data_IF_063037789112
#
_entry.id   IF_063037789112
#
_cell.length_a   1.000
_cell.length_b   1.000
_cell.length_c   1.000
_cell.angle_alpha   90.00
_cell.angle_beta   90.00
_cell.angle_gamma   90.00
#
_symmetry.space_group_name_H-M   'P 1'
#
loop_
_entity.id
_entity.type
_entity.pdbx_description
1 polymer ?
#
# COMPACT_ATOMS: atom_id res chain seq x y z
N UNK A 1 -2.40 -8.77 -11.95
CA UNK A 1 -1.81 -8.25 -11.82
C UNK A 1 -0.25 -8.40 -13.01
N UNK A 2 0.64 -9.51 -11.93
CA UNK A 2 1.85 -9.44 -12.54
C UNK A 2 1.78 -10.69 -13.54
N UNK A 3 0.94 -11.44 -13.82
CA UNK A 3 0.58 -12.81 -14.82
C UNK A 3 1.60 -12.64 -16.20
N UNK A 4 1.87 -11.24 -16.92
CA UNK A 4 1.92 -10.94 -17.97
C UNK A 4 3.94 -9.98 -17.74
N UNK A 5 4.17 -10.63 -16.35
CA UNK A 5 5.88 -9.75 -16.02
C UNK A 5 6.31 -11.15 -16.06
N UNK A 6 6.73 -12.29 -16.35
CA UNK A 6 7.44 -13.40 -16.12
C UNK A 6 7.38 -13.66 -14.67
N UNK A 7 6.85 -12.77 -14.01
CA UNK A 7 7.30 -13.40 -12.49
C UNK A 7 6.45 -14.57 -11.83
N UNK A 8 7.20 -15.12 -11.11
CA UNK A 8 6.51 -16.36 -10.73
C UNK A 8 5.62 -15.49 -9.50
N UNK A 9 4.66 -16.07 -9.28
CA UNK A 9 3.75 -15.31 -7.96
C UNK A 9 3.39 -16.30 -7.27
N UNK A 10 3.49 -16.25 -5.93
CA UNK A 10 3.02 -17.10 -4.70
C UNK A 10 2.03 -15.91 -3.83
N UNK A 11 0.78 -16.66 -4.02
CA UNK A 11 0.04 -16.43 -3.14
C UNK A 11 0.21 -16.91 -1.45
N UNK A 12 0.23 -15.52 -0.83
CA UNK A 12 -0.13 -16.18 1.58
C UNK A 12 -1.39 -16.06 1.82
N UNK A 13 -1.59 -17.51 1.53
CA UNK A 13 -2.76 -18.28 2.36
C UNK A 13 -2.33 -18.01 4.26
N UNK A 14 -2.99 -17.33 4.61
CA UNK A 14 -2.26 -16.60 6.29
C UNK A 14 -2.99 -17.74 7.55
N UNK A 15 -3.92 -18.35 6.94
CA UNK A 15 -4.47 -19.54 8.01
C UNK A 15 -4.09 -20.87 7.67
N UNK A 16 -3.11 -21.04 6.38
CA UNK A 16 -2.40 -21.93 5.97
C UNK A 16 -0.79 -22.00 6.31
N UNK A 17 -0.30 -20.46 6.52
CA UNK A 17 1.21 -20.16 7.21
C UNK A 17 0.96 -20.44 8.60
N UNK A 18 -0.24 -19.51 9.78
CA UNK A 18 -0.13 -19.30 10.60
C UNK A 18 -1.90 -20.27 11.61
N UNK A 19 -1.67 -20.96 12.50
CA UNK A 19 -2.19 -21.45 13.28
C UNK A 19 -2.35 -20.24 15.01
N UNK A 20 -2.99 -19.21 14.20
CA UNK A 20 -3.32 -18.32 15.14
C UNK A 20 -3.82 -18.48 16.54
N UNK A 21 -5.04 -19.21 16.93
CA UNK A 21 -5.69 -19.81 17.82
C UNK A 21 -4.19 -20.59 18.64
N UNK A 22 -3.49 -21.24 18.16
CA UNK A 22 -2.60 -21.91 18.63
C UNK A 22 -1.27 -21.46 19.17
N UNK A 23 -0.53 -20.55 18.42
CA UNK A 23 0.10 -19.35 18.77
C UNK A 23 -0.43 -18.46 19.89
N UNK A 24 -1.36 -17.85 20.08
CA UNK A 24 -2.44 -17.11 21.41
C UNK A 24 -1.93 -17.57 22.05
N UNK A 25 -2.90 -19.45 22.51
CA UNK A 25 -2.88 -20.35 23.74
C UNK A 25 -1.38 -20.15 23.94
N UNK A 26 -0.55 -20.71 22.96
CA UNK A 26 0.83 -21.02 23.94
C UNK A 26 1.77 -20.01 24.30
N UNK A 27 1.23 -18.24 23.62
CA UNK A 27 2.13 -16.89 24.06
C UNK A 27 1.31 -16.92 25.59
N UNK A 28 -0.21 -16.53 25.39
CA UNK A 28 -0.74 -16.80 26.43
C UNK A 28 -0.47 -17.10 27.99
N UNK A 29 -0.17 -19.07 27.79
CA UNK A 29 0.17 -19.89 29.33
C UNK A 29 2.00 -18.98 28.91
N UNK A 30 2.75 -18.74 28.34
CA UNK A 30 4.31 -18.66 28.57
C UNK A 30 4.22 -16.98 29.04
N UNK A 31 3.24 -16.04 29.00
CA UNK A 31 3.58 -15.00 29.11
C UNK A 31 3.18 -14.69 30.57
N UNK A 32 2.07 -15.73 31.32
CA UNK A 32 1.63 -15.61 32.80
C UNK A 32 0.91 -14.88 32.89
N UNK A 33 -0.22 -14.27 31.90
CA UNK A 33 -1.38 -13.30 31.89
C UNK A 33 -0.50 -11.71 31.73
N UNK A 34 0.34 -11.66 31.57
CA UNK A 34 1.01 -10.41 30.54
C UNK A 34 0.51 -9.98 29.09
N UNK A 35 -0.50 -9.35 28.83
CA UNK A 35 -0.90 -9.07 27.53
C UNK A 35 0.24 -8.35 27.14
N UNK A 36 0.90 -7.25 27.23
CA UNK A 36 2.40 -6.79 26.73
C UNK A 36 3.48 -7.74 25.99
N UNK A 37 3.67 -8.79 27.17
CA UNK A 37 4.52 -9.90 26.58
C UNK A 37 4.16 -10.98 25.84
N UNK A 38 2.60 -11.03 26.33
CA UNK A 38 1.65 -11.85 25.12
C UNK A 38 1.85 -11.76 23.65
N UNK A 39 1.53 -10.26 23.50
CA UNK A 39 1.89 -9.75 21.82
C UNK A 39 2.88 -9.76 21.29
N UNK A 40 3.76 -9.29 22.33
CA UNK A 40 5.25 -9.37 21.55
C UNK A 40 5.57 -10.52 21.40
N UNK A 41 5.05 -12.06 21.90
CA UNK A 41 5.37 -13.60 21.67
C UNK A 41 4.66 -13.97 20.49
N UNK A 42 3.64 -13.42 20.40
CA UNK A 42 2.52 -14.09 19.38
C UNK A 42 3.64 -13.57 18.28
N UNK A 43 3.37 -12.16 18.17
CA UNK A 43 4.44 -11.19 16.71
C UNK A 43 5.64 -12.22 16.33
N UNK A 44 6.44 -12.44 17.24
CA UNK A 44 7.58 -12.87 17.10
C UNK A 44 7.53 -14.53 16.77
N UNK A 45 6.35 -15.05 17.08
CA UNK A 45 6.21 -16.37 16.34
C UNK A 45 5.63 -16.22 14.71
N UNK A 46 4.69 -15.37 14.44
CA UNK A 46 4.38 -14.57 13.44
C UNK A 46 5.60 -15.03 12.50
N UNK A 47 6.33 -13.92 12.95
CA UNK A 47 7.07 -13.43 12.13
C UNK A 47 8.28 -14.82 11.79
N UNK A 48 8.52 -15.55 12.84
CA UNK A 48 9.47 -17.11 12.55
C UNK A 48 8.74 -17.63 11.19
N UNK A 49 7.33 -18.19 11.27
CA UNK A 49 6.66 -18.64 10.65
C UNK A 49 6.57 -17.72 8.55
N UNK A 50 6.69 -16.58 9.36
CA UNK A 50 6.53 -15.72 8.03
C UNK A 50 8.16 -15.65 7.25
N UNK A 51 8.75 -15.65 8.11
CA UNK A 51 10.23 -15.53 7.69
C UNK A 51 10.38 -16.69 6.68
N UNK A 52 10.07 -18.11 7.46
CA UNK A 52 10.42 -19.37 6.96
C UNK A 52 9.32 -19.37 5.58
N UNK A 53 8.61 -18.89 5.39
CA UNK A 53 7.56 -19.03 4.03
C UNK A 53 8.56 -18.24 2.98
N UNK A 54 8.88 -17.20 3.41
CA UNK A 54 9.78 -16.16 2.63
C UNK A 54 10.88 -17.04 1.89
N UNK A 55 12.06 -17.49 3.20
CA UNK A 55 12.72 -18.44 2.67
C UNK A 55 12.52 -19.75 1.57
N UNK A 56 11.92 -20.32 2.22
CA UNK A 56 11.17 -21.38 0.96
C UNK A 56 11.10 -21.47 -0.40
N UNK A 57 10.38 -20.19 -0.56
CA UNK A 57 9.59 -19.96 -1.74
C UNK A 57 10.84 -18.65 -2.79
N UNK A 58 11.57 -18.28 -1.50
CA UNK A 58 12.79 -17.81 -1.91
C UNK A 58 12.70 -16.54 -2.82
N UNK A 59 11.12 -15.93 -1.87
CA UNK A 59 10.42 -14.50 -2.21
C UNK A 59 11.25 -13.42 -1.73
N UNK A 60 11.63 -12.65 -2.67
CA UNK A 60 12.28 -11.03 -2.77
C UNK A 60 11.43 -9.71 -3.01
N UNK A 61 10.35 -10.13 -3.12
CA UNK A 61 9.22 -9.16 -3.93
C UNK A 61 7.95 -9.71 -2.82
N UNK A 62 7.27 -8.61 -1.87
CA UNK A 62 5.97 -8.51 -1.51
C UNK A 62 5.51 -7.48 -1.89
N UNK A 63 3.89 -8.44 -2.29
CA UNK A 63 3.06 -7.05 -2.49
C UNK A 63 2.02 -7.31 -1.75
N UNK A 64 1.67 -6.05 -1.05
CA UNK A 64 0.09 -6.20 -0.42
C UNK A 64 -0.87 -5.19 -1.08
N UNK A 65 -2.21 -5.92 -1.08
CA UNK A 65 -3.09 -5.53 -1.80
C UNK A 65 -4.06 -4.77 -0.35
N UNK A 66 -5.45 -3.83 -0.94
CA UNK A 66 -6.13 -4.00 0.20
C UNK A 66 -6.93 -5.11 0.71
N UNK A 67 -7.31 -4.79 1.42
CA UNK A 67 -8.36 -5.29 2.15
C UNK A 67 -9.75 -4.34 2.24
N UNK A 68 -10.96 -5.17 2.12
CA UNK A 68 -12.64 -4.36 2.24
C UNK A 68 -12.67 -4.10 3.42
N UNK A 69 -11.56 -4.80 4.50
CA UNK A 69 -12.07 -3.94 6.05
C UNK A 69 -10.82 -2.59 5.77
N UNK A 70 -11.30 -1.46 6.39
CA UNK A 70 -11.11 -0.27 6.66
C UNK A 70 -10.67 -0.04 8.11
N UNK A 71 -8.79 0.27 7.32
CA UNK A 71 -7.86 0.22 8.89
C UNK A 71 -8.69 1.32 9.88
N UNK A 72 -9.26 2.40 9.60
CA UNK A 72 -9.53 3.13 10.59
C UNK A 72 -10.95 2.99 11.30
N UNK A 73 -11.72 1.72 11.32
CA UNK A 73 -12.89 1.26 11.82
C UNK A 73 -12.48 0.63 13.17
N UNK A 74 -11.86 1.28 14.15
CA UNK A 74 -11.18 0.77 15.23
C UNK A 74 -10.30 -0.42 15.12
N UNK A 75 -9.76 -0.25 16.18
CA UNK A 75 -9.12 -1.70 16.44
C UNK A 75 -10.51 -3.15 16.50
N UNK A 76 -10.12 -3.84 15.40
CA UNK A 76 -11.37 -5.01 15.49
C UNK A 76 -9.73 -6.20 16.61
N UNK A 77 -10.20 -6.06 17.53
CA UNK A 77 -9.87 -6.62 18.99
C UNK A 77 -10.71 -8.29 18.71
N UNK A 78 -10.45 -9.22 18.22
CA UNK A 78 -8.88 -9.47 17.74
C UNK A 78 -8.40 -9.15 16.87
N UNK A 79 -6.63 -8.25 17.09
CA UNK A 79 -6.05 -8.43 16.34
C UNK A 79 -6.08 -9.52 15.00
N UNK A 80 -6.54 -8.97 13.37
CA UNK A 80 -6.76 -10.03 12.46
C UNK A 80 -5.23 -10.42 12.32
N UNK A 81 -5.21 -12.03 12.11
CA UNK A 81 -4.34 -13.10 11.53
C UNK A 81 -3.43 -12.26 10.45
N UNK A 82 -3.98 -11.30 9.09
CA UNK A 82 -3.59 -10.16 7.97
C UNK A 82 -2.70 -9.56 8.77
N UNK A 83 -2.91 -8.69 10.28
CA UNK A 83 -1.93 -7.43 10.83
C UNK A 83 -1.30 -8.02 11.25
N UNK A 84 -0.92 -9.16 11.92
CA UNK A 84 -0.05 -9.74 12.54
C UNK A 84 0.93 -9.88 11.24
N UNK A 85 0.38 -10.42 10.65
CA UNK A 85 1.23 -10.65 9.15
C UNK A 85 1.51 -9.43 8.58
N UNK A 86 1.41 -8.68 8.30
CA UNK A 86 1.71 -7.11 7.94
C UNK A 86 2.87 -6.63 8.96
N UNK A 87 2.68 -6.97 9.50
CA UNK A 87 3.85 -6.26 11.27
C UNK A 87 4.75 -7.44 10.91
N UNK A 88 4.60 -8.62 10.97
CA UNK A 88 6.20 -9.36 10.45
C UNK A 88 6.26 -8.99 9.05
N UNK A 89 6.04 -8.65 8.21
CA UNK A 89 6.58 -8.20 6.85
C UNK A 89 7.23 -7.24 6.70
N UNK A 90 7.00 -6.14 7.54
CA UNK A 90 7.39 -5.16 7.67
C UNK A 90 8.58 -4.91 8.51
N UNK A 91 8.64 -6.16 9.61
CA UNK A 91 10.11 -6.07 10.00
C UNK A 91 11.02 -6.72 9.62
N UNK A 92 10.91 -7.70 8.77
CA UNK A 92 11.21 -8.77 7.47
C UNK A 92 12.23 -7.72 6.73
N UNK A 93 11.40 -6.95 6.06
CA UNK A 93 11.64 -5.84 4.93
C UNK A 93 12.87 -4.71 5.64
N UNK A 94 12.26 -4.51 6.68
CA UNK A 94 13.01 -2.89 7.51
C UNK A 94 14.41 -3.76 7.66
N UNK A 95 14.42 -5.26 7.84
CA UNK A 95 15.88 -5.91 8.37
C UNK A 95 16.45 -6.03 6.97
N UNK A 96 15.77 -6.43 6.14
CA UNK A 96 16.62 -7.27 4.77
C UNK A 96 16.09 -6.62 3.27
N UNK A 97 16.88 -5.10 3.46
CA UNK A 97 16.99 -4.20 1.78
C UNK A 97 16.77 -5.59 0.42
N UNK A 98 17.21 -6.45 0.58
CA UNK A 98 17.39 -7.16 -0.82
C UNK A 98 15.57 -7.65 -0.90
N UNK A 99 14.64 -7.86 -0.03
CA UNK A 99 13.08 -7.62 -0.20
C UNK A 99 12.52 -6.44 -0.37
N UNK A 100 11.82 -6.48 -1.46
CA UNK A 100 11.60 -5.25 -2.11
C UNK A 100 9.73 -5.21 -1.60
N UNK A 101 9.26 -4.20 -1.38
CA UNK A 101 7.93 -3.88 -0.94
C UNK A 101 6.74 -3.16 -1.88
N UNK A 102 5.66 -3.41 -2.16
CA UNK A 102 4.83 -2.34 -2.87
C UNK A 102 3.44 -2.75 -2.17
N UNK A 103 2.92 -1.70 -1.54
CA UNK A 103 1.50 -2.03 -1.02
C UNK A 103 0.47 -0.81 -1.58
N UNK A 104 -0.88 -1.19 -1.76
CA UNK A 104 -1.63 -0.17 -2.80
C UNK A 104 -2.77 -0.31 -1.49
N UNK A 105 -3.72 0.89 -1.49
CA UNK A 105 -4.95 1.01 -0.50
C UNK A 105 -5.00 0.69 0.64
N UNK A 106 -5.91 -0.31 1.28
CA UNK A 106 -5.72 -0.97 2.31
C UNK A 106 -4.47 -1.62 3.02
N UNK A 107 -3.73 -1.68 2.34
CA UNK A 107 -2.60 -2.37 2.43
C UNK A 107 -1.43 -1.09 2.74
N UNK A 108 -1.19 -0.17 2.41
CA UNK A 108 -0.73 1.09 2.80
C UNK A 108 -1.35 1.34 4.29
N UNK A 109 -2.69 1.31 4.32
CA UNK A 109 -3.43 1.81 5.44
C UNK A 109 -2.73 0.85 6.69
N UNK A 110 -2.81 -0.66 6.33
CA UNK A 110 -2.51 -1.60 7.21
C UNK A 110 -0.88 -1.91 7.56
N UNK A 111 0.19 -0.84 7.07
CA UNK A 111 1.12 -0.45 6.99
C UNK A 111 1.69 0.47 8.17
N UNK A 112 0.50 1.54 7.46
CA UNK A 112 0.66 2.87 8.58
C UNK A 112 0.38 2.56 10.20
N UNK A 113 -0.72 1.75 10.25
CA UNK A 113 -1.27 1.57 11.68
C UNK A 113 -0.47 0.58 12.39
N UNK A 114 0.31 -0.09 11.46
CA UNK A 114 1.44 -1.35 12.20
C UNK A 114 1.96 -0.13 12.68
N UNK A 115 2.45 0.91 12.18
CA UNK A 115 3.86 1.81 12.61
C UNK A 115 2.58 2.53 13.70
N UNK A 116 1.85 2.92 13.74
CA UNK A 116 1.27 4.18 14.91
C UNK A 116 0.52 5.07 13.78
N UNK A 117 0.99 5.53 12.50
CA UNK A 117 0.47 6.52 12.15
C UNK A 117 -1.16 6.52 11.99
N UNK A 118 -1.46 7.86 11.94
CA UNK A 118 -3.44 8.16 12.22
C UNK A 118 -3.37 7.40 10.75
N UNK A 119 -4.72 6.74 10.49
CA UNK A 119 -4.97 6.60 9.14
C UNK A 119 -6.92 6.68 9.30
N UNK A 120 -7.21 8.21 8.81
CA UNK A 120 -8.71 8.48 8.74
C UNK A 120 -9.04 8.52 7.73
N UNK A 121 -10.79 8.47 7.96
CA UNK A 121 -11.28 8.36 6.66
C UNK A 121 -10.85 9.76 5.89
N UNK A 122 -11.15 9.71 4.76
CA UNK A 122 -10.35 10.93 3.37
C UNK A 122 -11.51 11.93 3.42
N UNK A 123 -12.79 11.82 3.98
CA UNK A 123 -13.83 12.27 3.82
C UNK A 123 -13.74 13.62 4.85
N UNK A 124 -12.82 13.38 6.07
CA UNK A 124 -12.52 14.07 7.29
C UNK A 124 -11.78 14.83 6.83
N UNK A 125 -10.42 14.70 5.74
CA UNK A 125 -9.17 15.59 5.45
C UNK A 125 -9.68 16.62 4.66
N UNK A 126 -11.53 16.90 3.96
CA UNK A 126 -11.58 17.33 2.79
C UNK A 126 -12.35 18.40 3.57
N UNK A 127 -12.91 19.47 2.95
CA UNK A 127 -13.87 20.52 3.73
C UNK A 127 -14.79 20.62 2.43
N UNK A 128 -14.49 20.22 1.29
CA UNK A 128 -15.36 20.85 -0.07
C UNK A 128 -16.06 19.30 -0.06
N UNK A 129 -17.47 19.90 -0.03
CA UNK A 129 -18.54 18.76 -0.23
C UNK A 129 -18.89 18.24 -1.71
N UNK A 130 -18.33 18.56 -2.51
CA UNK A 130 -18.13 17.77 -3.87
C UNK A 130 -16.76 16.89 -4.47
N UNK A 131 -15.84 17.55 -3.87
CA UNK A 131 -15.10 16.31 -2.93
C UNK A 131 -14.83 15.27 -2.34
N UNK A 132 -15.42 15.87 -0.85
CA UNK A 132 -15.86 15.08 -0.12
C UNK A 132 -16.67 13.06 -1.21
N UNK A 133 -17.53 13.91 -1.60
CA UNK A 133 -18.57 12.80 -2.95
C UNK A 133 -17.46 12.08 -3.59
N UNK A 134 -16.30 12.33 -4.28
CA UNK A 134 -15.34 11.64 -4.88
C UNK A 134 -14.89 10.83 -3.98
N UNK A 135 -14.24 10.85 -2.77
CA UNK A 135 -13.65 10.21 -1.76
C UNK A 135 -14.70 8.66 -1.02
N UNK A 136 -15.91 9.31 -0.88
CA UNK A 136 -16.85 8.73 -0.64
C UNK A 136 -17.54 7.04 -1.46
N UNK A 137 -16.96 7.50 -2.59
CA UNK A 137 -17.53 5.85 -3.38
C UNK A 137 -16.47 5.02 -3.04
N UNK A 138 -17.45 3.87 -3.06
CA UNK A 138 -17.05 2.75 -2.79
C UNK A 138 -15.86 2.32 -3.86
N UNK A 139 -14.79 1.22 -3.57
CA UNK A 139 -14.73 0.43 -4.76
C UNK A 139 -15.32 0.33 -5.71
N UNK A 140 -15.35 1.23 -7.32
CA UNK A 140 -16.01 0.82 -8.40
C UNK A 140 -15.68 -0.36 -9.14
N UNK A 141 -16.02 -1.20 -9.27
CA UNK A 141 -16.16 -2.26 -10.40
C UNK A 141 -15.27 -1.93 -11.41
N UNK A 142 -13.73 -2.56 -11.41
CA UNK A 142 -12.60 -2.34 -12.22
C UNK A 142 -13.01 -2.54 -13.91
N UNK A 143 -14.33 -2.37 -13.82
CA UNK A 143 -14.58 -3.22 -15.18
C UNK A 143 -15.33 -2.51 -15.55
N UNK A 144 -15.97 -1.38 -14.55
CA UNK A 144 -16.59 -0.19 -15.14
C UNK A 144 -15.90 0.92 -15.93
N UNK A 145 -15.75 1.86 -17.22
CA UNK A 145 -15.41 2.87 -17.93
C UNK A 145 -15.29 4.04 -16.98
N UNK A 146 -16.26 4.72 -16.23
CA UNK A 146 -16.39 5.87 -15.62
C UNK A 146 -15.91 5.96 -14.45
N UNK A 147 -14.58 5.32 -14.34
CA UNK A 147 -13.77 5.41 -12.78
C UNK A 147 -13.17 6.65 -12.81
N UNK A 148 -13.62 7.65 -12.23
CA UNK A 148 -13.07 8.69 -12.23
C UNK A 148 -11.27 8.89 -11.63
N UNK A 149 -10.80 9.26 -12.49
CA UNK A 149 -8.74 9.21 -12.06
C UNK A 149 -9.21 10.75 -11.20
N UNK A 150 -8.41 10.23 -10.26
CA UNK A 150 -7.91 11.84 -9.37
C UNK A 150 -6.55 11.97 -9.65
N UNK A 151 -6.21 13.89 -9.76
CA UNK A 151 -4.74 14.25 -10.29
C UNK A 151 -3.78 13.66 -9.13
N UNK A 152 -2.45 13.43 -9.36
CA UNK A 152 -1.53 13.33 -8.52
C UNK A 152 -0.15 13.95 -8.84
N UNK A 153 0.09 15.19 -7.75
CA UNK A 153 1.10 15.52 -7.55
C UNK A 153 2.44 14.62 -6.93
N UNK A 154 3.77 14.56 -7.78
CA UNK A 154 4.79 13.32 -7.27
C UNK A 154 5.82 14.60 -7.01
N UNK A 155 6.59 14.59 -5.85
CA UNK A 155 7.73 14.91 -5.35
C UNK A 155 8.58 15.05 -6.02
N UNK A 156 9.56 16.60 -6.56
CA UNK A 156 10.64 15.85 -7.28
C UNK A 156 11.62 15.45 -6.18
N UNK A 157 12.93 14.57 -6.65
CA UNK A 157 13.74 14.07 -5.97
C UNK A 157 13.36 12.66 -5.22
N UNK A 158 12.20 12.54 -5.09
CA UNK A 158 11.88 11.09 -5.05
C UNK A 158 12.37 9.95 -5.60
N UNK A 159 12.08 8.70 -5.35
CA UNK A 159 12.66 7.49 -6.49
C UNK A 159 10.77 7.14 -7.29
N UNK A 160 10.21 7.89 -6.63
CA UNK A 160 8.91 8.06 -7.60
C UNK A 160 9.00 8.95 -8.76
N UNK A 161 9.64 9.95 -8.44
CA UNK A 161 10.19 10.92 -9.50
C UNK A 161 11.06 10.23 -10.86
N UNK A 162 11.99 9.99 -10.15
CA UNK A 162 12.97 8.73 -10.79
C UNK A 162 12.08 7.97 -12.10
N UNK A 163 11.21 7.09 -11.18
CA UNK A 163 10.77 5.75 -12.29
C UNK A 163 9.51 6.78 -12.87
N UNK A 164 9.20 7.62 -12.72
CA UNK A 164 7.82 8.29 -13.67
C UNK A 164 8.39 9.37 -14.58
N UNK A 165 9.80 9.71 -14.45
CA UNK A 165 10.26 10.58 -15.28
C UNK A 165 10.62 10.16 -16.74
N UNK A 166 10.67 8.80 -16.95
CA UNK A 166 10.36 8.06 -18.10
C UNK A 166 9.15 8.76 -18.98
N UNK A 167 8.25 8.71 -18.74
CA UNK A 167 7.05 9.12 -19.48
C UNK A 167 6.38 10.30 -18.92
N UNK A 168 7.11 11.44 -17.90
CA UNK A 168 6.03 12.47 -17.49
C UNK A 168 7.40 13.37 -17.67
N UNK A 169 7.40 14.50 -18.13
CA UNK A 169 7.65 16.12 -17.69
C UNK A 169 7.72 16.73 -16.60
N UNK A 170 8.46 16.96 -15.95
CA UNK A 170 8.18 17.96 -14.69
C UNK A 170 7.77 19.45 -15.21
N UNK A 171 7.39 19.62 -14.68
CA UNK A 171 6.72 21.26 -14.42
C UNK A 171 8.38 21.81 -13.81
N UNK A 172 7.99 23.20 -14.15
CA UNK A 172 9.18 24.33 -13.53
C UNK A 172 9.77 24.27 -12.60
N UNK A 173 8.78 23.70 -11.15
CA UNK A 173 9.40 23.77 -9.77
C UNK A 173 9.97 22.20 -9.75
N UNK A 174 10.16 20.91 -10.45
CA UNK A 174 10.23 20.08 -10.73
C UNK A 174 9.12 18.92 -10.43
N UNK A 175 7.77 19.09 -10.14
CA UNK A 175 6.47 18.35 -9.87
C UNK A 175 6.51 17.29 -10.94
N UNK A 176 6.31 16.22 -10.79
CA UNK A 176 5.18 15.74 -12.34
C UNK A 176 3.90 15.26 -11.69
N UNK A 177 3.04 14.83 -12.54
CA UNK A 177 1.42 14.88 -12.92
C UNK A 177 1.41 13.73 -13.38
N UNK A 178 0.16 12.92 -12.89
CA UNK A 178 -0.12 11.83 -13.11
C UNK A 178 -1.44 11.48 -12.72
N UNK A 179 -2.30 10.73 -13.38
CA UNK A 179 -3.65 10.52 -12.79
C UNK A 179 -3.73 8.81 -11.92
N UNK A 180 -4.32 8.66 -11.04
CA UNK A 180 -4.81 7.58 -10.16
C UNK A 180 -5.80 7.35 -10.19
N UNK A 181 -6.52 5.79 -9.69
CA UNK A 181 -7.92 5.62 -9.67
C UNK A 181 -8.13 6.41 -7.98
N UNK A 182 -8.90 7.18 -7.93
CA UNK A 182 -8.70 7.66 -6.54
C UNK A 182 -10.07 7.23 -5.42
N UNK A 183 -10.45 5.73 -5.71
CA UNK A 183 -11.55 5.55 -5.07
C UNK A 183 -11.19 4.56 -3.93
N UNK A 184 -11.14 5.22 -2.66
CA UNK A 184 -11.01 4.94 -1.08
C UNK A 184 -11.10 5.90 -0.46
N UNK A 185 -11.71 5.36 0.60
CA UNK A 185 -12.19 5.67 2.23
C UNK A 185 -11.01 6.04 3.30
N UNK A 186 -10.24 5.29 3.15
CA UNK A 186 -9.41 5.56 4.13
C UNK A 186 -7.67 6.06 3.45
N UNK A 187 -7.09 7.02 4.48
CA UNK A 187 -6.31 8.22 3.93
C UNK A 187 -5.08 8.33 5.00
N UNK A 188 -4.00 8.57 4.99
CA UNK A 188 -2.92 8.76 6.08
C UNK A 188 -3.50 10.33 6.82
N UNK A 189 -3.37 10.36 7.74
CA UNK A 189 -3.67 11.80 8.55
C UNK A 189 -2.59 12.81 8.19
N UNK A 190 -2.69 13.96 7.59
CA UNK A 190 -1.45 14.41 6.97
C UNK A 190 -1.55 15.94 8.06
N UNK A 191 -1.42 15.62 9.41
CA UNK A 191 -1.38 16.32 10.53
C UNK A 191 0.59 16.44 10.82
N UNK A 192 0.76 17.60 11.41
CA UNK A 192 2.28 17.81 11.78
C UNK A 192 2.83 16.96 12.48
N UNK A 193 2.33 16.18 13.39
CA UNK A 193 2.90 15.38 14.23
C UNK A 193 2.63 13.89 13.34
N UNK A 194 1.70 13.71 12.47
CA UNK A 194 1.68 12.45 11.81
C UNK A 194 2.77 12.89 10.98
N UNK A 195 3.06 13.51 10.42
CA UNK A 195 4.00 14.00 9.59
C UNK A 195 5.84 13.56 10.23
N UNK A 196 5.64 14.08 11.58
CA UNK A 196 6.69 13.90 12.15
C UNK A 196 7.44 12.58 12.54
N UNK A 197 6.17 11.57 12.66
CA UNK A 197 6.39 10.15 13.09
C UNK A 197 6.59 9.41 12.10
N UNK A 198 5.80 9.58 10.70
CA UNK A 198 6.76 9.16 9.38
C UNK A 198 8.38 9.31 9.23
N UNK A 199 8.59 10.64 9.34
CA UNK A 199 10.03 11.23 9.23
C UNK A 199 10.79 10.25 10.05
N UNK A 200 10.71 10.14 11.22
CA UNK A 200 11.42 9.69 12.42
C UNK A 200 11.14 8.02 12.06
N UNK A 201 10.48 7.33 11.51
CA UNK A 201 10.77 6.48 10.79
C UNK A 201 11.07 5.67 9.17
N UNK A 202 11.35 6.86 9.01
CA UNK A 202 12.42 7.14 7.47
C UNK A 202 11.78 6.84 6.49
N UNK A 203 10.26 7.46 6.58
CA UNK A 203 9.29 7.01 5.51
C UNK A 203 9.18 8.99 5.19
N UNK A 204 9.00 9.06 3.88
CA UNK A 204 9.20 10.26 3.14
C UNK A 204 7.60 10.32 2.53
N UNK A 205 7.14 11.34 2.69
CA UNK A 205 5.51 11.69 1.61
C UNK A 205 6.10 11.88 0.05
N UNK A 206 6.08 11.60 -0.91
CA UNK A 206 6.51 11.25 -2.14
C UNK A 206 5.02 11.65 -3.13
N UNK A 207 3.88 11.58 -2.77
CA UNK A 207 2.81 12.58 -3.55
C UNK A 207 1.59 12.48 -2.93
N UNK A 208 0.80 13.81 -3.46
CA UNK A 208 -0.71 14.36 -2.99
C UNK A 208 -1.26 14.61 -4.08
N UNK A 209 -2.27 14.33 -3.28
CA UNK A 209 -3.69 14.55 -4.69
C UNK A 209 -4.00 16.50 -4.58
N UNK A 210 -4.40 16.99 -4.78
CA UNK A 210 -4.74 18.48 -5.35
C UNK A 210 -5.49 18.97 -3.95
N UNK A 211 -5.74 17.74 -3.47
CA UNK A 211 -6.82 18.83 -2.03
C UNK A 211 -5.77 18.11 -0.95
N UNK A 212 -4.26 17.71 -1.25
CA UNK A 212 -3.55 17.65 0.11
C UNK A 212 -3.50 16.60 0.60
N UNK A 213 -3.95 15.26 0.52
CA UNK A 213 -4.26 13.90 0.80
C UNK A 213 -2.88 13.20 0.33
N UNK A 214 -2.08 12.73 1.11
CA UNK A 214 -0.72 11.77 0.94
C UNK A 214 -1.29 10.46 -0.08
N UNK A 215 -0.81 10.56 -1.30
CA UNK A 215 -1.13 9.80 -1.99
C UNK A 215 -0.15 8.72 -2.52
N UNK A 216 1.30 8.81 -2.13
CA UNK A 216 1.78 7.72 -1.81
C UNK A 216 3.39 8.14 -0.87
N UNK A 217 3.60 7.24 -0.36
CA UNK A 217 4.97 7.11 0.50
C UNK A 217 6.15 6.47 0.19
N UNK A 218 7.31 6.95 0.53
CA UNK A 218 8.54 6.16 0.32
C UNK A 218 9.08 5.51 1.43
N UNK A 219 9.62 4.41 2.24
CA UNK A 219 10.10 3.75 2.94
C UNK A 219 11.63 4.11 3.17
N UNK A 220 12.32 4.02 4.09
CA UNK A 220 14.02 4.23 3.93
C UNK A 220 14.93 3.28 3.06
N UNK A 221 14.23 2.16 2.00
CA UNK A 221 14.88 1.58 1.28
C UNK A 221 14.29 1.98 0.10
N UNK A 222 13.73 3.02 -0.20
CA UNK A 222 12.97 3.07 -1.67
C UNK A 222 11.76 2.20 -2.25
N UNK A 223 10.97 1.39 -1.04
CA UNK A 223 9.74 1.16 -1.14
C UNK A 223 9.01 1.76 -1.28
N UNK A 224 7.97 1.89 -2.27
CA UNK A 224 7.24 2.95 -2.33
C UNK A 224 5.42 2.21 -2.20
N UNK A 225 4.74 3.31 -1.51
CA UNK A 225 3.29 2.22 -1.27
C UNK A 225 2.48 3.70 -1.69
N UNK A 226 1.07 3.19 -1.93
CA UNK A 226 0.57 4.31 -2.63
C UNK A 226 -1.00 4.05 -2.15
N UNK A 227 -1.28 4.88 -2.28
CA UNK A 227 -3.30 5.00 -1.58
C UNK A 227 -4.26 4.68 -2.50
N UNK A 228 -3.95 4.73 -4.34
CA UNK A 228 -4.36 4.78 -5.40
C UNK A 228 -4.44 3.15 -5.78
N UNK A 229 -5.56 2.54 -6.20
CA UNK A 229 -5.55 0.75 -6.78
C UNK A 229 -4.77 1.44 -8.41
N UNK A 230 -3.61 1.09 -8.25
CA UNK A 230 -2.89 1.07 -10.01
C UNK A 230 -2.96 0.00 -10.45
N UNK A 231 -3.24 -1.43 -9.83
CA UNK A 231 -3.23 -2.38 -10.48
C UNK A 231 -4.39 -2.56 -11.99
N UNK A 232 -5.92 -1.58 -11.39
CA UNK A 232 -6.71 -1.54 -12.09
C UNK A 232 -6.53 -1.02 -13.27
N UNK A 233 -5.32 0.15 -13.31
CA UNK A 233 -4.92 0.72 -14.98
C UNK A 233 -4.08 -0.71 -15.80
N UNK A 234 -3.72 -1.53 -14.84
CA UNK A 234 -3.30 -2.56 -15.71
C UNK A 234 -4.12 -4.18 -16.34
N UNK A 235 -4.93 -3.79 -15.55
CA UNK A 235 -6.27 -4.56 -15.96
C UNK A 235 -6.44 -4.39 -17.50
N UNK A 236 -6.32 -5.33 -18.39
CA UNK A 236 -7.03 -5.16 -19.64
C UNK A 236 -8.75 -5.04 -19.45
N UNK A 237 -9.45 -3.93 -20.05
CA UNK A 237 -11.01 -3.90 -20.08
C UNK A 237 -11.07 -4.73 -21.35
N UNK A 238 -12.45 -5.09 -21.12
CA UNK A 238 -13.37 -6.19 -22.36
C UNK A 238 -12.74 -5.38 -23.80
N UNK A 239 -12.65 -5.94 -24.96
CA UNK A 239 -11.92 -5.33 -25.76
C UNK A 239 -12.57 -4.45 -26.96
N UNK A 240 -14.25 -4.56 -26.74
CA UNK A 240 -15.28 -3.70 -27.17
C UNK A 240 -14.65 -2.21 -26.56
N UNK A 241 -14.78 -2.51 -25.41
CA UNK A 241 -14.80 -0.82 -24.73
C UNK A 241 -12.84 -0.15 -24.53
N UNK A 242 -12.27 -0.93 -25.01
CA UNK A 242 -10.46 -0.35 -25.26
C UNK A 242 -10.63 0.92 -25.87
N UNK A 243 -11.28 1.06 -26.73
CA UNK A 243 -11.34 2.01 -28.12
C UNK A 243 -11.56 3.52 -27.51
N UNK A 244 -12.52 3.96 -27.08
CA UNK A 244 -13.23 5.12 -26.78
C UNK A 244 -12.51 5.96 -26.10
N UNK A 245 -11.77 5.55 -24.81
CA UNK A 245 -11.08 6.48 -23.90
C UNK A 245 -9.57 6.07 -23.71
N UNK A 246 -8.89 6.13 -24.70
CA UNK A 246 -7.44 5.37 -24.74
C UNK A 246 -6.33 6.41 -24.50
N UNK A 247 -6.31 7.91 -24.71
CA UNK A 247 -5.60 8.90 -25.00
C UNK A 247 -6.13 9.47 -23.42
N UNK A 248 -6.71 9.36 -22.73
CA UNK A 248 -6.80 9.87 -21.07
C UNK A 248 -5.65 9.19 -19.89
N UNK A 249 -5.85 7.78 -20.46
CA UNK A 249 -5.34 6.61 -19.67
C UNK A 249 -3.94 5.74 -20.48
N UNK A 250 -3.94 6.50 -21.37
CA UNK A 250 -2.64 6.37 -21.66
C UNK A 250 -1.34 6.15 -20.75
N UNK A 251 -0.66 7.49 -21.07
CA UNK A 251 0.30 7.97 -19.63
C UNK A 251 0.25 7.43 -18.48
N UNK A 252 -0.89 7.21 -17.75
CA UNK A 252 -0.76 6.82 -16.15
C UNK A 252 -0.81 5.46 -16.17
N UNK A 253 -1.87 4.57 -17.43
CA UNK A 253 -0.71 3.22 -17.62
C UNK A 253 0.75 3.26 -17.88
N UNK A 254 0.93 3.99 -18.78
CA UNK A 254 2.79 3.62 -18.75
C UNK A 254 3.37 3.75 -17.16
N UNK A 255 2.80 4.79 -16.80
CA UNK A 255 3.51 5.23 -15.50
C UNK A 255 3.32 4.44 -14.39
N UNK A 256 2.04 3.68 -14.65
CA UNK A 256 1.67 2.08 -13.96
C UNK A 256 2.64 1.47 -14.22
N UNK A 257 3.16 1.15 -15.66
CA UNK A 257 3.54 -0.16 -15.69
C UNK A 257 5.60 0.40 -15.73
N UNK A 258 5.71 1.37 -15.62
CA UNK A 258 7.20 1.84 -14.88
C UNK A 258 7.21 1.50 -13.34
N UNK A 259 6.25 1.73 -12.44
CA UNK A 259 6.24 1.72 -10.91
C UNK A 259 6.47 0.23 -10.66
N UNK A 260 5.49 -0.87 -11.30
CA UNK A 260 5.81 -2.25 -11.24
C UNK A 260 6.82 -3.15 -12.42
N UNK A 261 7.38 -2.36 -13.23
CA UNK A 261 8.82 -2.54 -13.25
C UNK A 261 9.81 -2.38 -12.35
N UNK A 262 9.64 -1.05 -11.85
CA UNK A 262 10.84 -1.09 -11.05
C UNK A 262 10.64 -2.38 -9.73
N UNK A 263 9.21 -2.05 -9.31
CA UNK A 263 9.29 -3.00 -8.07
C UNK A 263 9.91 -4.42 -8.31
N UNK A 264 9.12 -4.97 -9.55
CA UNK A 264 10.01 -6.23 -9.80
C UNK A 264 11.27 -6.61 -10.43
N UNK A 265 12.05 -5.84 -10.76
CA UNK A 265 13.44 -5.67 -11.45
C UNK A 265 14.39 -4.41 -10.61
N UNK A 266 14.25 -3.90 -10.14
CA UNK A 266 14.82 -3.36 -8.86
C UNK A 266 16.22 -4.16 -8.52
N UNK A 267 17.20 -3.71 -8.64
CA UNK A 267 18.27 -4.37 -8.00
C UNK A 267 18.54 -4.27 -6.40
#
# INVERSE_FOLDING_TARGET
>A
MFNNWKARTVLIDYDKIINLEKIQAESFNLAKQDEILARKLILNRVKVKVAKFIEEFKINRIFILGSYYNSYSGPLSPTSCRQLVIEAIMEIVNSNPAIHLLAMCGGLQSIMNAKGIEVVNATDLVSDKEKRRFHSRSTPNPQQEDIPLQQVRIIPNSRLAKVVAKFLLPDENGWFLTYFLGAYSGAINNTLENRKKLELLGYKVVAFSNDGIIEAIEDKHGNICFRGHLEILTVKPNRNLYLLNHKARHVPTLVVIAIVSDFLYRD
#
